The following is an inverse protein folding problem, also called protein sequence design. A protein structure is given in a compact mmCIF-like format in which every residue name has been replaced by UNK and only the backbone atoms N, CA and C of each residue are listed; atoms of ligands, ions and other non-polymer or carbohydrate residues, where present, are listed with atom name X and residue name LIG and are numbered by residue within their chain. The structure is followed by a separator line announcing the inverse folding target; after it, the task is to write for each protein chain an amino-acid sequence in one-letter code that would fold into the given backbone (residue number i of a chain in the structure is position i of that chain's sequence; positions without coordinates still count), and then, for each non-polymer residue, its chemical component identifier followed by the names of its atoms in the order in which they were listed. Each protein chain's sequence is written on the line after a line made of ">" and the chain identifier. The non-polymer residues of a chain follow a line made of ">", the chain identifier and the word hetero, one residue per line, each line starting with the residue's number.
data_IF_439020066440
#
_entry.id   IF_439020066440
#
_cell.length_a   1.000
_cell.length_b   1.000
_cell.length_c   1.000
_cell.angle_alpha   90.00
_cell.angle_beta   90.00
_cell.angle_gamma   90.00
#
_symmetry.space_group_name_H-M   'P 1'
#
loop_
_entity.id
_entity.type
_entity.pdbx_description
1 polymer ?
#
# COMPACT_ATOMS: atom_id res chain seq x y z
N UNK A 1 7.21 27.88 -2.59
CA UNK A 1 6.15 27.25 -1.43
C UNK A 1 5.14 26.89 -2.50
N UNK A 2 4.93 25.84 -2.61
CA UNK A 2 3.91 24.80 -2.79
C UNK A 2 3.46 23.20 -2.50
N UNK A 3 2.69 23.54 -1.12
CA UNK A 3 1.77 22.35 -0.59
C UNK A 3 2.52 21.23 -0.44
N UNK A 4 2.93 21.14 0.50
CA UNK A 4 2.94 19.46 1.14
C UNK A 4 2.12 18.76 1.51
N UNK A 5 2.59 17.62 1.85
CA UNK A 5 0.90 16.59 2.40
C UNK A 5 0.03 17.23 3.00
N UNK A 6 -0.54 17.43 3.02
CA UNK A 6 -2.05 17.44 3.58
C UNK A 6 -3.18 15.91 2.91
N UNK A 7 -3.71 15.63 3.89
CA UNK A 7 -4.45 14.32 3.83
C UNK A 7 -5.53 15.25 4.03
N UNK A 8 -6.68 15.88 3.53
CA UNK A 8 -7.28 16.35 3.60
C UNK A 8 -9.06 15.84 3.18
N UNK A 9 -9.46 15.14 4.30
CA UNK A 9 -11.03 15.16 4.13
C UNK A 9 -11.95 14.20 2.82
N UNK A 10 -12.11 13.14 3.51
CA UNK A 10 -12.83 12.14 2.47
C UNK A 10 -14.26 11.46 3.60
N UNK A 11 -15.11 11.77 3.79
CA UNK A 11 -16.26 11.51 4.47
C UNK A 11 -17.03 10.33 4.51
N UNK A 12 -17.21 9.97 6.15
CA UNK A 12 -17.28 9.46 7.07
C UNK A 12 -18.47 8.41 6.37
N UNK A 13 -18.03 7.20 6.33
CA UNK A 13 -19.49 5.98 6.34
C UNK A 13 -18.30 5.21 8.09
N UNK A 14 -18.71 5.31 8.81
CA UNK A 14 -18.73 4.42 10.15
C UNK A 14 -16.85 4.00 10.52
N UNK A 15 -16.63 5.12 11.19
CA UNK A 15 -15.75 5.00 12.50
C UNK A 15 -14.14 4.60 11.97
N UNK A 16 -13.25 4.45 11.01
CA UNK A 16 -12.08 4.63 10.84
C UNK A 16 -11.86 5.81 9.04
N UNK A 17 -10.94 6.51 9.38
CA UNK A 17 -10.87 7.19 7.80
C UNK A 17 -10.24 6.25 7.16
N UNK A 18 -10.13 6.87 5.85
CA UNK A 18 -9.71 5.56 4.66
C UNK A 18 -8.12 5.55 4.41
N UNK A 19 -7.62 4.31 4.97
CA UNK A 19 -6.21 4.75 4.69
C UNK A 19 -5.87 4.79 3.83
N UNK A 20 -5.16 5.77 3.09
CA UNK A 20 -4.84 6.32 1.14
C UNK A 20 -3.20 6.02 1.16
N UNK A 21 -2.94 5.28 0.31
CA UNK A 21 -1.46 5.67 0.18
C UNK A 21 -0.60 6.10 -1.81
N UNK A 22 0.08 6.16 -2.26
CA UNK A 22 0.35 6.33 -3.64
C UNK A 22 1.88 5.70 -3.74
N UNK A 23 1.74 4.77 -4.37
CA UNK A 23 2.96 4.01 -5.17
C UNK A 23 3.32 4.54 -5.83
N UNK A 24 4.60 5.21 -6.15
CA UNK A 24 5.19 6.04 -6.91
C UNK A 24 5.85 4.87 -8.02
N UNK A 25 6.68 4.00 -7.64
CA UNK A 25 7.60 3.30 -9.13
C UNK A 25 8.00 2.20 -8.04
N UNK A 26 8.21 1.07 -8.38
CA UNK A 26 8.93 -0.16 -7.78
C UNK A 26 10.32 0.24 -7.35
N UNK A 27 10.78 -0.26 -6.63
CA UNK A 27 12.14 -0.44 -6.04
C UNK A 27 12.52 -1.16 -5.30
N UNK A 28 14.26 -1.51 -5.30
CA UNK A 28 14.64 -2.51 -4.45
C UNK A 28 14.29 -2.81 -2.67
N UNK A 29 14.17 -3.54 -2.40
CA UNK A 29 13.59 -4.33 -1.06
C UNK A 29 14.14 -3.17 -0.21
N UNK A 30 13.67 -2.22 0.79
CA UNK A 30 14.87 -1.83 2.01
C UNK A 30 15.57 -2.79 2.66
N UNK A 31 16.74 -2.12 2.89
CA UNK A 31 17.96 -3.51 3.48
C UNK A 31 17.53 -3.48 4.88
N UNK A 32 16.56 -2.85 5.52
CA UNK A 32 16.00 -2.59 6.97
C UNK A 32 14.75 -3.36 7.31
N UNK A 33 14.19 -3.94 6.18
CA UNK A 33 13.28 -4.78 5.78
C UNK A 33 13.27 -5.53 6.27
N UNK A 34 14.40 -6.38 6.78
CA UNK A 34 14.44 -7.88 7.20
C UNK A 34 13.96 -7.66 8.47
N UNK A 35 14.31 -6.48 9.36
CA UNK A 35 14.14 -6.83 10.89
C UNK A 35 12.57 -6.22 11.42
N UNK A 36 11.54 -6.01 10.08
CA UNK A 36 10.29 -6.20 10.69
C UNK A 36 9.44 -8.06 10.41
N UNK A 37 10.25 -9.10 9.78
CA UNK A 37 9.70 -9.92 8.92
C UNK A 37 10.22 -10.81 10.04
N UNK A 38 8.87 -11.90 10.36
CA UNK A 38 8.90 -13.07 11.35
C UNK A 38 9.95 -14.02 10.47
N UNK A 39 10.29 -15.45 11.27
CA UNK A 39 10.89 -16.52 10.69
C UNK A 39 9.87 -16.66 9.70
N UNK A 40 11.16 -17.22 7.85
CA UNK A 40 9.82 -17.65 7.01
C UNK A 40 9.14 -16.84 6.47
N UNK A 41 9.22 -15.27 6.62
CA UNK A 41 8.74 -14.02 6.15
C UNK A 41 9.84 -13.92 4.68
N UNK A 42 9.50 -13.41 3.89
CA UNK A 42 10.26 -13.21 3.07
C UNK A 42 9.51 -12.25 1.84
N UNK A 43 10.24 -10.87 1.87
CA UNK A 43 10.00 -9.80 0.58
C UNK A 43 10.26 -10.07 -0.86
N UNK A 44 9.29 -9.71 -1.52
CA UNK A 44 9.55 -10.14 -3.23
C UNK A 44 9.20 -9.05 -3.83
N UNK A 45 8.61 -7.95 -3.56
CA UNK A 45 8.64 -6.47 -4.29
C UNK A 45 8.16 -5.57 -3.17
N UNK A 46 8.98 -4.04 -3.30
CA UNK A 46 8.46 -3.33 -2.84
C UNK A 46 8.34 -1.66 -4.15
N UNK A 47 7.58 -0.98 -3.68
CA UNK A 47 7.14 0.28 -4.24
C UNK A 47 8.03 1.50 -3.28
N UNK A 48 8.17 2.53 -4.16
CA UNK A 48 9.01 4.08 -3.34
C UNK A 48 7.21 4.73 -3.44
N UNK A 49 7.03 4.91 -1.57
CA UNK A 49 5.94 5.68 -1.37
C UNK A 49 6.22 7.68 -1.17
N UNK A 50 5.33 8.40 -1.18
CA UNK A 50 5.82 9.45 -1.37
C UNK A 50 6.72 9.86 0.02
N UNK A 51 6.66 8.81 0.91
CA UNK A 51 7.36 9.12 2.51
C UNK A 51 7.76 7.98 2.47
N UNK A 52 8.03 7.17 2.22
CA UNK A 52 9.17 6.10 2.32
C UNK A 52 8.58 4.84 1.38
N UNK A 53 8.31 3.79 2.13
CA UNK A 53 8.05 2.64 0.96
C UNK A 53 7.01 1.62 1.33
N UNK A 54 6.55 0.84 0.68
CA UNK A 54 5.70 -0.48 0.83
C UNK A 54 6.21 -1.59 -0.04
N UNK A 55 6.02 -2.36 1.00
CA UNK A 55 6.96 -3.90 0.78
C UNK A 55 5.88 -5.04 0.92
N UNK A 56 5.44 -5.50 -0.18
CA UNK A 56 5.17 -7.31 -0.43
C UNK A 56 5.62 -8.10 0.09
N UNK A 57 5.10 -9.01 1.30
CA UNK A 57 5.76 -10.02 1.81
C UNK A 57 5.09 -11.38 1.27
N UNK A 58 5.58 -12.91 1.48
CA UNK A 58 4.66 -13.50 0.90
C UNK A 58 3.79 -13.43 2.24
N UNK A 59 3.53 -12.91 3.13
CA UNK A 59 2.51 -13.16 4.33
C UNK A 59 1.32 -11.66 4.14
N UNK A 60 2.09 -10.66 4.31
CA UNK A 60 1.52 -8.96 3.93
C UNK A 60 2.08 -8.11 3.28
N UNK A 61 0.99 -7.13 3.34
CA UNK A 61 1.97 -5.68 2.59
C UNK A 61 2.07 -4.91 4.35
N UNK A 62 3.20 -4.44 4.12
CA UNK A 62 3.79 -3.59 4.70
C UNK A 62 3.79 -2.55 4.07
N UNK A 63 3.19 -1.29 5.19
CA UNK A 63 3.49 0.05 4.52
C UNK A 63 4.54 0.65 5.62
N UNK A 64 5.52 1.77 5.61
CA UNK A 64 6.21 2.42 5.56
C UNK A 64 6.04 3.90 5.90
N UNK A 65 5.82 4.32 6.71
CA UNK A 65 5.22 5.77 7.00
C UNK A 65 6.25 6.51 7.62
N UNK A 66 6.84 7.64 7.16
CA UNK A 66 7.96 8.53 8.14
C UNK A 66 7.07 10.01 7.81
N UNK A 67 6.99 10.59 9.21
CA UNK A 67 6.43 11.54 9.93
C UNK A 67 7.28 12.66 10.21
N UNK A 68 6.63 13.68 10.40
CA UNK A 68 7.06 14.86 10.71
C UNK A 68 8.20 15.53 9.65
N UNK A 69 8.86 16.68 10.18
CA UNK A 69 9.92 17.41 9.58
C UNK A 69 11.22 16.91 9.20
N UNK A 70 11.58 15.78 10.64
CA UNK A 70 12.54 15.13 10.63
C UNK A 70 12.83 13.97 10.09
N UNK A 71 11.56 13.42 9.52
CA UNK A 71 11.13 12.21 9.26
C UNK A 71 11.73 10.97 9.97
N UNK A 72 12.10 11.07 11.66
CA UNK A 72 12.49 10.07 12.23
C UNK A 72 11.70 9.35 13.07
N UNK A 73 10.22 9.39 12.73
CA UNK A 73 9.48 8.88 13.32
C UNK A 73 8.59 8.00 12.28
N UNK A 74 8.46 6.96 12.10
CA UNK A 74 8.09 5.63 10.82
C UNK A 74 7.47 5.21 11.95
N UNK A 75 5.94 5.17 11.19
CA UNK A 75 4.56 4.62 11.49
C UNK A 75 4.95 3.46 10.41
N UNK A 76 4.39 2.16 10.99
CA UNK A 76 4.49 0.49 10.52
C UNK A 76 2.76 0.34 10.49
N UNK A 77 2.26 0.01 9.29
CA UNK A 77 1.59 -1.00 8.55
C UNK A 77 1.10 -1.73 8.12
N UNK A 78 0.85 -2.64 8.88
CA UNK A 78 0.79 -4.22 8.44
C UNK A 78 -0.31 -4.80 8.05
N UNK A 79 -0.61 -4.96 6.78
CA UNK A 79 -2.14 -5.81 6.08
C UNK A 79 -1.38 -7.28 5.79
N UNK A 80 -2.15 -8.32 6.71
CA UNK A 80 -1.74 -10.38 6.35
C UNK A 80 -2.41 -9.84 5.30
N UNK A 81 -2.83 -10.63 4.44
CA UNK A 81 -3.03 -11.04 3.30
C UNK A 81 -4.97 -11.54 3.63
N UNK A 82 -5.06 -12.11 4.73
CA UNK A 82 -5.82 -13.06 5.06
C UNK A 82 -6.79 -13.01 5.52
N UNK A 83 -6.53 -11.17 5.79
CA UNK A 83 -7.71 -9.92 6.48
C UNK A 83 -8.34 -8.99 4.93
N UNK A 84 -7.88 -9.28 3.77
CA UNK A 84 -8.15 -8.82 2.79
C UNK A 84 -9.79 -10.03 2.21
N UNK A 85 -10.92 -9.19 2.65
CA UNK A 85 -12.14 -9.56 2.11
C UNK A 85 -12.66 -9.63 0.86
N UNK A 86 -12.19 -8.57 0.07
CA UNK A 86 -12.27 -7.96 -1.55
C UNK A 86 -11.60 -7.11 -1.79
N UNK A 87 -11.18 -7.06 -2.78
CA UNK A 87 -10.62 -6.01 -3.90
C UNK A 87 -11.24 -5.49 -4.67
N UNK A 88 -10.74 -4.45 -5.58
CA UNK A 88 -11.17 -3.96 -7.11
C UNK A 88 -9.98 -2.83 -7.17
N UNK A 89 -9.31 -2.95 -8.75
CA UNK A 89 -8.77 -2.15 -9.38
C UNK A 89 -9.04 -1.22 -10.45
N UNK A 90 -8.55 -0.66 -10.30
CA UNK A 90 -9.43 0.53 -11.86
C UNK A 90 -8.30 1.67 -12.28
N UNK A 91 -8.04 1.60 -14.13
CA UNK A 91 -6.91 2.01 -14.77
C UNK A 91 -6.73 3.38 -14.64
N UNK A 92 -5.86 4.07 -14.73
CA UNK A 92 -5.96 5.37 -15.51
C UNK A 92 -6.35 5.61 -16.42
N UNK A 93 -7.71 6.64 -16.32
CA UNK A 93 -8.37 7.24 -17.60
C UNK A 93 -7.69 8.37 -18.08
N UNK A 94 -8.67 8.85 -18.98
CA UNK A 94 -8.08 9.85 -20.34
C UNK A 94 -7.52 10.85 -19.21
N UNK A 95 -7.98 11.26 -17.64
CA UNK A 95 -8.72 12.23 -17.31
C UNK A 95 -7.68 12.47 -15.52
N UNK A 96 -7.83 10.79 -15.35
CA UNK A 96 -6.99 10.37 -13.82
C UNK A 96 -5.74 9.88 -14.58
N UNK A 97 -5.00 10.56 -14.22
CA UNK A 97 -3.32 10.41 -14.07
C UNK A 97 -2.91 8.97 -13.71
N UNK A 98 -3.81 8.44 -12.50
CA UNK A 98 -3.19 7.32 -11.76
C UNK A 98 -4.41 6.37 -11.18
N UNK A 99 -3.55 4.82 -11.50
CA UNK A 99 -4.77 4.21 -11.45
C UNK A 99 -4.81 3.63 -9.60
N UNK A 100 -5.70 2.85 -9.88
CA UNK A 100 -6.34 2.77 -8.59
C UNK A 100 -6.52 1.03 -7.99
N UNK A 101 -6.07 0.78 -6.65
CA UNK A 101 -6.26 -0.57 -5.98
C UNK A 101 -6.98 -0.30 -4.95
N UNK A 102 -8.49 -0.54 -4.33
CA UNK A 102 -8.66 -0.80 -3.37
C UNK A 102 -8.94 -2.01 -2.72
N UNK A 103 -8.21 -2.59 -1.31
CA UNK A 103 -8.84 -3.27 -0.75
C UNK A 103 -9.75 -3.62 0.62
N UNK A 104 -10.86 -4.43 0.86
CA UNK A 104 -11.36 -4.30 2.00
C UNK A 104 -11.55 -5.50 3.64
N UNK A 105 -11.50 -4.29 4.22
CA UNK A 105 -11.36 -5.78 5.57
C UNK A 105 -12.20 -5.12 5.97
N UNK A 106 -12.55 -6.60 7.50
CA UNK A 106 -13.48 -5.81 8.33
C UNK A 106 -13.76 -4.64 8.90
N UNK A 107 -12.47 -3.70 9.11
CA UNK A 107 -12.36 -2.52 9.85
C UNK A 107 -11.91 -1.16 9.20
N UNK A 108 -11.97 -1.81 7.61
CA UNK A 108 -12.08 -0.35 6.41
C UNK A 108 -11.82 -0.68 5.32
N UNK A 109 -11.27 0.25 4.69
CA UNK A 109 -11.28 0.29 2.78
C UNK A 109 -10.11 1.01 3.26
N UNK A 110 -9.01 0.78 2.43
CA UNK A 110 -7.80 0.96 2.10
C UNK A 110 -7.47 1.18 0.76
N UNK A 111 -7.07 2.39 0.22
CA UNK A 111 -6.69 2.81 -1.11
C UNK A 111 -5.20 3.04 -1.42
N UNK A 112 -5.35 2.21 -2.68
CA UNK A 112 -3.29 2.51 -3.23
C UNK A 112 -3.39 3.51 -4.74
N UNK A 113 -3.42 4.19 -4.54
CA UNK A 113 -3.08 5.22 -5.76
C UNK A 113 -1.53 4.76 -6.16
N UNK A 114 -1.24 4.17 -7.90
CA UNK A 114 -0.37 4.53 -8.86
C UNK A 114 -0.21 5.18 -9.40
N UNK A 115 1.09 6.35 -8.92
CA UNK A 115 1.32 6.98 -10.46
C UNK A 115 1.52 6.89 -11.56
N UNK A 116 1.84 7.30 -12.60
CA UNK A 116 1.79 7.43 -13.88
C UNK A 116 3.07 6.36 -14.29
N UNK A 117 2.50 5.49 -14.72
CA UNK A 117 3.76 4.44 -15.71
C UNK A 117 3.75 3.18 -14.64
N UNK A 118 3.37 2.81 -12.90
CA UNK A 118 3.20 1.62 -12.55
C UNK A 118 2.19 0.76 -12.92
N UNK A 119 2.25 -0.27 -13.03
CA UNK A 119 1.20 -1.35 -13.62
C UNK A 119 0.74 -1.94 -12.76
N UNK A 120 -0.52 -1.41 -12.54
CA UNK A 120 -1.55 -1.77 -11.59
C UNK A 120 -2.40 -3.39 -12.19
N UNK A 121 -2.25 -3.82 -13.46
CA UNK A 121 -2.49 -5.44 -13.42
C UNK A 121 -1.29 -6.22 -12.73
N UNK A 122 -0.27 -5.44 -12.64
CA UNK A 122 1.07 -6.43 -12.07
C UNK A 122 0.30 -6.38 -10.51
N UNK A 123 -0.23 -5.44 -9.32
CA UNK A 123 -0.94 -5.26 -8.96
C UNK A 123 -1.74 -6.54 -8.41
N UNK A 124 -3.29 -6.05 -9.18
CA UNK A 124 -3.92 -7.22 -9.43
C UNK A 124 -3.37 -8.73 -9.36
N UNK A 125 -2.58 -9.09 -9.87
CA UNK A 125 -2.13 -10.20 -10.14
C UNK A 125 -1.34 -10.71 -8.64
N UNK A 126 -0.65 -10.01 -7.98
CA UNK A 126 -0.12 -9.93 -6.86
C UNK A 126 -0.83 -10.03 -5.65
N UNK A 127 -2.05 -9.57 -5.29
CA UNK A 127 -3.39 -9.33 -4.93
C UNK A 127 -3.65 -10.63 -4.91
N UNK A 128 -4.26 -10.98 -6.59
CA UNK A 128 -4.78 -12.51 -6.75
C UNK A 128 -4.24 -13.30 -6.07
N UNK A 129 -2.79 -13.67 -6.13
CA UNK A 129 -2.10 -14.97 -5.68
C UNK A 129 -1.88 -14.55 -4.19
N UNK A 130 -1.55 -13.90 -3.25
CA UNK A 130 -1.36 -13.54 -1.65
C UNK A 130 -2.87 -13.93 -1.35
N UNK A 131 -3.69 -13.19 -1.76
CA UNK A 131 -5.28 -13.77 -1.15
C UNK A 131 -5.72 -15.13 -1.79
N UNK A 132 -5.87 -15.61 -3.01
CA UNK A 132 -6.57 -16.74 -3.39
C UNK A 132 -5.40 -18.27 -3.07
N UNK A 133 -4.13 -18.06 -3.61
CA UNK A 133 -2.85 -18.93 -2.84
C UNK A 133 -2.66 -19.11 -1.52
N UNK A 134 -2.54 -18.14 -1.08
CA UNK A 134 -1.69 -18.02 0.35
C UNK A 134 -1.92 -17.46 1.24
N UNK A 135 -3.75 -16.48 1.15
CA UNK A 135 -4.18 -16.20 1.80
C UNK A 135 -5.43 -17.66 3.11
N UNK A 136 -5.10 -18.44 3.20
CA UNK A 136 -6.04 -19.46 3.83
C UNK A 136 -5.12 -19.45 5.43
#
# INVERSE_FOLDING_TARGET
>A
MANDGSNKGDNNVNGIAALSWTFVSECPIPPDAADLMVQGEQPFLAYKTFRDSAIFTNKRLIVRDAQGITGKKVEIYSLPYKHILMWSSENAGTIDINSELELWTKVGRIKIKLSRGADIRRLDRIISDMVLLYGG
#
